data_IF_097977904132
#
_entry.id   IF_097977904132
#
_cell.length_a   1.000
_cell.length_b   1.000
_cell.length_c   1.000
_cell.angle_alpha   90.00
_cell.angle_beta   90.00
_cell.angle_gamma   90.00
#
_symmetry.space_group_name_H-M   'P 1'
#
loop_
_entity.id
_entity.type
_entity.pdbx_description
1 polymer ?
#
# COMPACT_ATOMS: atom_id res chain seq x y z
N UNK A 1 17.34 5.69 -13.12
CA UNK A 1 17.13 7.37 -13.18
C UNK A 1 15.22 7.38 -12.99
N UNK A 2 14.83 6.13 -13.69
CA UNK A 2 13.06 6.12 -13.65
C UNK A 2 12.95 6.09 -12.33
N UNK A 3 13.13 4.75 -11.72
CA UNK A 3 12.46 5.12 -10.38
C UNK A 3 12.80 5.84 -9.48
N UNK A 4 13.38 7.12 -9.38
CA UNK A 4 13.97 8.29 -8.64
C UNK A 4 13.06 9.05 -8.43
N UNK A 5 12.91 9.50 -9.91
CA UNK A 5 11.82 10.21 -10.91
C UNK A 5 10.64 9.85 -10.25
N UNK A 6 9.98 8.53 -10.49
CA UNK A 6 8.78 8.06 -10.14
C UNK A 6 8.35 8.50 -8.64
N UNK A 7 9.21 8.26 -7.77
CA UNK A 7 9.38 8.36 -6.33
C UNK A 7 8.99 9.72 -6.20
N UNK A 8 9.84 10.64 -6.45
CA UNK A 8 9.37 11.97 -6.42
C UNK A 8 8.23 12.93 -6.91
N UNK A 9 7.86 12.31 -8.06
CA UNK A 9 6.44 12.16 -8.38
C UNK A 9 5.22 12.20 -7.84
N UNK A 10 5.42 10.61 -7.26
CA UNK A 10 4.38 10.01 -6.16
C UNK A 10 4.91 11.38 -5.03
N UNK A 11 5.14 11.47 -4.30
CA UNK A 11 5.58 12.42 -3.56
C UNK A 11 4.92 13.77 -3.55
N UNK A 12 5.23 14.45 -4.89
CA UNK A 12 4.45 15.48 -5.43
C UNK A 12 3.01 15.66 -5.17
N UNK A 13 2.68 14.13 -5.94
CA UNK A 13 1.34 13.80 -5.77
C UNK A 13 0.62 13.89 -4.55
N UNK A 14 1.09 13.57 -3.52
CA UNK A 14 0.74 13.35 -2.19
C UNK A 14 0.56 14.78 -1.51
N UNK A 15 1.55 15.37 -1.74
CA UNK A 15 1.68 16.72 -0.80
C UNK A 15 0.81 17.90 -1.75
N UNK A 16 0.19 17.45 -3.28
CA UNK A 16 -0.97 18.20 -3.28
C UNK A 16 -2.48 17.85 -3.16
N UNK A 17 -2.51 16.45 -2.87
CA UNK A 17 -3.93 16.16 -2.15
C UNK A 17 -3.69 16.66 -0.47
N UNK A 18 -2.54 16.63 0.30
CA UNK A 18 -2.78 17.30 1.48
C UNK A 18 -2.96 18.49 1.54
N UNK A 19 -2.25 19.71 0.78
CA UNK A 19 -2.98 20.77 0.35
C UNK A 19 -4.59 20.90 0.65
N UNK A 20 -4.89 20.39 -0.88
CA UNK A 20 -6.43 20.37 -1.45
C UNK A 20 -7.44 20.13 -0.33
N UNK A 21 -6.84 19.17 -0.03
CA UNK A 21 -8.13 18.18 1.77
C UNK A 21 -7.76 19.53 2.77
N UNK A 22 -6.45 19.79 3.04
CA UNK A 22 -6.40 20.91 4.19
C UNK A 22 -6.94 22.26 4.27
N UNK A 23 -7.35 22.73 2.84
CA UNK A 23 -8.14 24.09 1.91
C UNK A 23 -9.50 23.46 2.10
N UNK A 24 -9.86 22.07 1.27
CA UNK A 24 -11.36 22.10 1.75
C UNK A 24 -12.00 22.14 3.23
N UNK A 25 -11.12 21.02 4.07
CA UNK A 25 -11.27 21.41 5.70
C UNK A 25 -11.41 22.43 6.32
N UNK A 26 -10.40 23.41 6.29
CA UNK A 26 -10.01 25.05 6.55
C UNK A 26 -11.56 25.37 6.50
N UNK A 27 -11.35 25.54 5.29
CA UNK A 27 -12.73 26.25 4.51
C UNK A 27 -14.32 26.04 5.02
N UNK A 28 -14.18 25.12 5.53
CA UNK A 28 -15.72 23.97 5.95
C UNK A 28 -15.46 24.82 7.05
N UNK A 29 -14.72 24.53 7.87
CA UNK A 29 -14.46 25.21 9.31
C UNK A 29 -15.01 26.82 9.34
N UNK A 30 -14.38 27.39 8.79
CA UNK A 30 -14.78 29.09 8.70
C UNK A 30 -16.54 29.21 8.00
N UNK A 31 -16.62 28.40 7.32
CA UNK A 31 -17.87 28.79 6.54
C UNK A 31 -19.06 27.89 7.34
N UNK A 32 -18.73 27.37 8.43
CA UNK A 32 -19.42 26.61 9.46
C UNK A 32 -19.88 27.73 10.53
N UNK A 33 -19.40 28.53 10.69
CA UNK A 33 -19.17 29.67 11.93
C UNK A 33 -18.82 29.31 13.40
N UNK A 34 -17.66 28.32 13.19
CA UNK A 34 -17.13 27.69 14.39
C UNK A 34 -16.16 29.16 14.99
N UNK A 35 -16.26 29.46 16.56
CA UNK A 35 -16.11 30.08 16.81
C UNK A 35 -14.33 30.00 17.23
N UNK A 36 -13.72 29.11 16.43
CA UNK A 36 -12.11 29.05 16.81
C UNK A 36 -11.16 29.31 15.59
N UNK A 37 -10.22 30.16 16.90
CA UNK A 37 -9.33 31.21 16.36
C UNK A 37 -8.56 30.30 14.99
N UNK A 38 -8.14 31.16 14.36
CA UNK A 38 -7.77 31.24 13.04
C UNK A 38 -6.75 29.94 13.02
N UNK A 39 -5.76 30.22 13.50
CA UNK A 39 -4.30 29.39 14.05
C UNK A 39 -4.61 28.13 14.33
N UNK A 40 -5.47 27.46 15.51
CA UNK A 40 -5.89 26.07 15.24
C UNK A 40 -7.01 25.94 14.56
N UNK A 41 -7.42 26.65 13.60
CA UNK A 41 -8.66 25.78 12.51
C UNK A 41 -7.38 25.21 11.53
N UNK A 42 -6.18 25.93 11.07
CA UNK A 42 -5.11 25.40 9.92
C UNK A 42 -4.17 24.77 10.47
N UNK A 43 -4.08 24.38 11.99
CA UNK A 43 -3.73 22.98 12.86
C UNK A 43 -3.64 21.80 12.75
N UNK A 44 -5.28 22.27 13.12
CA UNK A 44 -6.24 21.01 12.97
C UNK A 44 -7.02 20.27 11.86
N UNK A 45 -6.87 21.44 10.85
CA UNK A 45 -7.13 20.57 9.53
C UNK A 45 -6.62 20.15 9.08
N UNK A 46 -5.23 20.80 8.91
CA UNK A 46 -3.59 19.77 8.28
C UNK A 46 -3.54 18.90 9.06
N UNK A 47 -3.76 18.63 10.63
CA UNK A 47 -3.49 16.81 11.10
C UNK A 47 -4.62 16.16 10.80
N UNK A 48 -5.86 16.58 10.65
CA UNK A 48 -7.13 15.71 10.42
C UNK A 48 -6.90 15.05 8.53
N UNK A 49 -5.97 16.02 7.86
CA UNK A 49 -5.83 15.98 6.08
C UNK A 49 -4.35 14.63 6.09
N UNK A 50 -3.90 15.18 7.13
CA UNK A 50 -2.66 14.21 7.15
C UNK A 50 -2.72 12.67 7.91
N UNK A 51 -4.38 12.61 9.21
CA UNK A 51 -4.82 11.58 9.12
C UNK A 51 -5.42 10.63 8.16
N UNK A 52 -6.27 11.16 7.68
CA UNK A 52 -7.92 10.60 6.33
C UNK A 52 -5.91 10.02 4.82
N UNK A 53 -5.19 10.85 4.99
CA UNK A 53 -3.92 10.77 3.82
C UNK A 53 -2.96 9.42 4.25
N UNK A 54 -2.71 9.55 5.38
CA UNK A 54 -2.13 8.12 5.78
C UNK A 54 -2.92 7.22 6.06
N UNK A 55 -4.26 7.02 6.48
CA UNK A 55 -5.07 5.94 6.12
C UNK A 55 -5.75 5.36 4.68
N UNK A 56 -5.83 6.38 4.16
CA UNK A 56 -5.87 6.05 2.45
C UNK A 56 -4.67 5.50 1.68
N UNK A 57 -3.14 6.13 1.78
CA UNK A 57 -2.04 5.31 1.71
C UNK A 57 -1.69 4.52 2.76
N UNK A 58 -1.90 4.44 3.92
CA UNK A 58 -1.52 3.43 4.59
C UNK A 58 -1.43 2.04 3.90
N UNK A 59 -0.74 1.19 2.94
CA UNK A 59 -0.37 0.18 2.26
C UNK A 59 -0.79 -0.83 2.95
N UNK A 60 -2.17 -1.64 3.15
CA UNK A 60 -2.09 -2.54 4.16
C UNK A 60 -1.86 -4.13 3.44
N UNK A 61 -0.35 -4.63 4.03
CA UNK A 61 0.14 -5.54 3.31
C UNK A 61 1.20 -5.77 2.13
N UNK A 62 2.60 -6.31 2.50
CA UNK A 62 3.37 -6.62 2.00
C UNK A 62 2.67 -7.67 0.64
N UNK A 63 3.20 -7.35 -0.70
CA UNK A 63 2.89 -8.02 -1.52
C UNK A 63 3.98 -8.61 -2.06
N UNK A 64 4.06 -9.72 -2.52
CA UNK A 64 5.45 -10.63 -3.44
C UNK A 64 4.88 -11.47 -4.48
N UNK A 65 5.87 -11.54 -5.39
CA UNK A 65 5.59 -12.01 -6.52
C UNK A 65 6.92 -13.33 -6.23
N UNK A 66 6.52 -14.40 -6.52
CA UNK A 66 7.15 -15.63 -6.01
C UNK A 66 6.87 -16.39 -7.26
N UNK A 67 8.47 -17.02 -7.46
CA UNK A 67 8.64 -18.32 -8.33
C UNK A 67 8.77 -19.48 -7.82
N UNK A 68 8.16 -20.87 -8.24
CA UNK A 68 8.55 -22.01 -7.16
C UNK A 68 8.27 -23.31 -8.01
N UNK A 69 8.44 -24.35 -7.29
CA UNK A 69 8.07 -25.72 -7.96
C UNK A 69 7.64 -26.32 -6.68
N UNK A 70 6.58 -27.09 -7.61
CA UNK A 70 5.29 -28.24 -6.96
C UNK A 70 5.31 -29.33 -7.69
N UNK A 71 5.51 -30.65 -7.00
CA UNK A 71 5.35 -31.63 -7.55
C UNK A 71 6.34 -31.87 -9.06
N UNK A 72 7.38 -31.12 -8.85
CA UNK A 72 8.29 -31.13 -10.17
C UNK A 72 8.03 -29.89 -11.22
N UNK A 73 6.93 -29.29 -11.31
CA UNK A 73 6.12 -28.42 -12.27
C UNK A 73 6.58 -26.98 -11.19
N UNK A 74 7.26 -26.34 -12.14
CA UNK A 74 7.55 -24.65 -11.72
C UNK A 74 6.25 -24.08 -12.08
N UNK A 75 6.26 -23.07 -11.13
CA UNK A 75 4.98 -22.26 -11.15
C UNK A 75 5.63 -20.64 -10.30
N UNK A 76 4.47 -19.63 -10.65
CA UNK A 76 4.45 -18.53 -10.40
C UNK A 76 3.19 -17.87 -9.78
N UNK A 77 3.37 -17.33 -8.66
CA UNK A 77 1.88 -16.48 -7.95
C UNK A 77 2.49 -15.08 -7.20
N UNK A 78 1.46 -14.54 -7.40
CA UNK A 78 1.39 -13.26 -6.87
C UNK A 78 0.72 -13.48 -5.38
N UNK A 79 1.33 -12.96 -4.08
CA UNK A 79 0.57 -13.31 -2.89
C UNK A 79 0.62 -12.08 -2.11
N UNK A 80 -0.37 -11.73 -1.00
CA UNK A 80 -0.49 -10.69 -0.15
C UNK A 80 -0.31 -11.14 1.50
N UNK A 81 0.70 -10.50 1.96
CA UNK A 81 0.55 -10.88 3.48
C UNK A 81 0.64 -9.68 3.79
N UNK A 82 -0.08 -9.40 5.58
CA UNK A 82 -0.51 -7.71 6.21
C UNK A 82 1.04 -7.45 6.68
N UNK A 83 1.46 -8.15 7.19
CA UNK A 83 3.44 -8.09 7.04
C UNK A 83 4.43 -8.65 6.92
N UNK A 84 5.56 -8.58 6.77
CA UNK A 84 6.46 -9.28 6.12
C UNK A 84 6.64 -10.77 7.01
N UNK A 85 6.86 -11.70 6.01
CA UNK A 85 6.39 -13.14 6.57
C UNK A 85 8.43 -13.74 6.36
N UNK A 86 8.54 -15.08 6.47
CA UNK A 86 9.42 -15.95 6.21
C UNK A 86 9.73 -16.55 5.05
N UNK A 87 10.40 -17.39 4.53
CA UNK A 87 10.11 -18.21 3.52
C UNK A 87 9.37 -19.20 3.68
N UNK A 88 9.67 -20.05 5.12
CA UNK A 88 8.18 -20.70 5.20
C UNK A 88 6.90 -20.62 5.73
N UNK A 89 6.76 -19.42 5.27
CA UNK A 89 5.53 -19.05 5.77
C UNK A 89 5.06 -19.22 3.84
N UNK A 90 5.68 -18.37 3.23
CA UNK A 90 5.67 -18.55 2.23
C UNK A 90 5.40 -19.83 1.10
N UNK A 91 6.20 -20.76 1.45
CA UNK A 91 6.21 -21.95 0.88
C UNK A 91 4.86 -22.86 1.62
N UNK A 92 4.81 -22.65 2.77
CA UNK A 92 3.12 -23.23 3.28
C UNK A 92 1.97 -22.74 2.62
N UNK A 93 1.67 -21.00 2.61
CA UNK A 93 0.92 -20.54 2.35
C UNK A 93 0.72 -21.55 0.27
N UNK A 94 1.75 -21.24 -0.30
CA UNK A 94 1.83 -21.86 -1.74
C UNK A 94 1.71 -23.20 -1.47
N UNK A 95 1.65 -24.60 -0.41
CA UNK A 95 1.62 -25.64 -0.63
C UNK A 95 0.03 -25.54 -0.11
N UNK A 96 -0.71 -25.17 0.59
CA UNK A 96 -2.05 -25.21 0.86
C UNK A 96 -2.97 -24.71 -0.56
N UNK A 97 -2.60 -24.06 -1.57
CA UNK A 97 -3.09 -23.51 -2.69
C UNK A 97 -2.89 -24.97 -3.39
N UNK A 98 -1.58 -25.60 -3.27
CA UNK A 98 -1.33 -26.76 -4.33
C UNK A 98 -1.57 -28.10 -3.57
N UNK A 99 -2.77 -27.82 -2.81
CA UNK A 99 -3.52 -29.12 -2.48
C UNK A 99 -2.28 -30.07 -1.15
N UNK A 100 -1.51 -29.29 -0.76
CA UNK A 100 -0.32 -29.96 0.12
C UNK A 100 0.70 -30.57 -0.67
N UNK A 101 1.17 -30.07 -1.99
CA UNK A 101 2.50 -30.72 -2.28
C UNK A 101 3.58 -29.63 -1.78
N UNK A 102 4.44 -30.65 -2.13
CA UNK A 102 5.86 -30.33 -1.68
C UNK A 102 6.07 -28.98 -2.03
N UNK A 103 6.54 -27.53 -1.62
CA UNK A 103 6.65 -26.34 -2.21
C UNK A 103 8.13 -26.38 -1.92
N UNK A 104 8.99 -25.84 -3.07
CA UNK A 104 10.34 -25.02 -2.87
C UNK A 104 10.41 -23.85 -3.64
N UNK A 105 10.54 -22.73 -2.91
CA UNK A 105 10.78 -21.70 -2.96
C UNK A 105 11.86 -21.27 -4.15
N UNK A 106 12.14 -20.89 -5.71
CA UNK A 106 13.25 -20.99 -5.90
C UNK A 106 13.55 -19.56 -6.12
N UNK A 107 12.63 -18.34 -6.12
CA UNK A 107 13.11 -16.99 -5.90
C UNK A 107 11.73 -16.23 -5.91
N UNK A 108 12.27 -14.61 -4.58
CA UNK A 108 10.57 -14.21 -4.75
C UNK A 108 11.48 -12.70 -4.43
N UNK A 109 10.36 -11.99 -4.66
CA UNK A 109 10.87 -10.44 -4.71
C UNK A 109 9.43 -10.05 -4.18
N UNK A 110 9.74 -8.78 -3.56
CA UNK A 110 8.78 -7.78 -3.12
C UNK A 110 8.51 -7.02 -4.28
N UNK A 111 6.56 -6.72 -4.22
CA UNK A 111 6.46 -6.03 -5.46
C UNK A 111 5.06 -5.05 -5.16
N UNK A 112 5.43 -3.76 -5.74
CA UNK A 112 3.78 -2.58 -5.04
C UNK A 112 3.12 -3.45 -4.98
N UNK A 113 1.46 -2.99 -4.18
CA UNK A 113 0.54 -3.48 -4.39
C UNK A 113 -0.09 -3.06 -5.75
N UNK A 114 -0.13 -2.02 -6.43
CA UNK A 114 -0.54 -1.56 -8.32
C UNK A 114 0.25 -2.78 -8.86
N UNK A 115 1.02 -3.48 -8.87
CA UNK A 115 1.83 -4.45 -10.09
C UNK A 115 0.72 -6.17 -9.16
N UNK A 116 0.67 -6.02 -8.13
CA UNK A 116 -0.39 -7.17 -7.58
C UNK A 116 -1.54 -6.98 -8.51
N UNK A 117 -1.95 -6.03 -7.80
CA UNK A 117 -3.45 -5.90 -8.37
C UNK A 117 -3.99 -6.00 -9.88
N UNK A 118 -2.59 -5.72 -10.65
CA UNK A 118 -3.02 -5.53 -12.51
C UNK A 118 -2.80 -7.11 -12.35
N UNK A 119 -2.28 -8.02 -12.07
CA UNK A 119 -2.10 -9.22 -11.67
C UNK A 119 -3.05 -10.66 -11.14
N UNK A 120 -3.65 -9.94 -9.85
CA UNK A 120 -4.74 -11.07 -9.70
C UNK A 120 -5.81 -10.62 -10.29
N UNK A 121 -6.39 -12.14 -11.29
CA UNK A 121 -7.71 -11.51 -11.85
C UNK A 121 -8.92 -11.49 -10.84
N UNK A 122 -9.76 -10.44 -11.89
CA UNK A 122 -10.74 -10.07 -11.02
C UNK A 122 -12.50 -11.37 -10.88
#
# INVERSE_FOLDING_TARGET
MKAKKKHVLGLLIKLCELVIVTIVLSSLIILGGFDVPSDWVYLASAAVSFLILYMFYWERGTYYFVSFVAGGVPGRVFLKFDERVSLDVIENTISGLYSGERVLVTGYKTVSRYEYELNIKS
#
